data_IF_993564489759
#
_entry.id   IF_993564489759
#
_cell.length_a   1.000
_cell.length_b   1.000
_cell.length_c   1.000
_cell.angle_alpha   90.00
_cell.angle_beta   90.00
_cell.angle_gamma   90.00
#
_symmetry.space_group_name_H-M   'P 1'
#
loop_
_entity.id
_entity.type
_entity.pdbx_description
1 polymer ?
#
# COMPACT_ATOMS: atom_id res chain seq x y z
N UNK A 1 -12.16 15.56 -20.69
CA UNK A 1 -11.50 14.27 -20.35
C UNK A 1 -10.19 14.80 -19.82
N UNK A 2 -10.08 14.39 -18.29
CA UNK A 2 -8.82 13.97 -17.71
C UNK A 2 -8.02 13.24 -18.19
N UNK A 3 -6.49 13.32 -18.43
CA UNK A 3 -5.95 12.29 -18.58
C UNK A 3 -5.65 12.06 -16.96
N UNK A 4 -5.36 10.44 -16.85
CA UNK A 4 -4.86 10.24 -15.42
C UNK A 4 -3.69 10.69 -15.34
N UNK A 5 -2.91 11.31 -14.30
CA UNK A 5 -1.90 11.59 -13.94
C UNK A 5 -0.40 10.93 -14.64
N UNK A 6 0.47 10.69 -14.43
CA UNK A 6 1.71 9.91 -14.41
C UNK A 6 1.45 8.48 -13.45
N UNK A 7 1.42 8.97 -12.40
CA UNK A 7 1.06 8.03 -10.62
C UNK A 7 0.00 7.03 -11.53
N UNK A 8 -1.01 7.67 -11.70
CA UNK A 8 -2.41 7.63 -11.80
C UNK A 8 -2.23 6.46 -13.26
N UNK A 9 -1.56 6.35 -14.46
CA UNK A 9 -1.41 5.91 -15.52
C UNK A 9 -0.63 5.08 -14.88
N UNK A 10 0.66 5.05 -14.20
CA UNK A 10 1.36 3.46 -14.02
C UNK A 10 0.42 2.72 -13.13
N UNK A 11 -0.40 3.37 -12.07
CA UNK A 11 -0.99 2.09 -11.31
C UNK A 11 -2.09 1.32 -12.10
N UNK A 12 -2.85 2.10 -12.95
CA UNK A 12 -3.53 1.54 -13.86
C UNK A 12 -3.11 0.32 -14.72
N UNK A 13 -1.49 1.12 -15.71
CA UNK A 13 -1.20 0.07 -16.18
C UNK A 13 -0.57 -0.80 -15.56
N UNK A 14 -0.36 -1.27 -14.53
CA UNK A 14 0.01 -2.37 -13.41
C UNK A 14 -1.18 -2.98 -12.96
N UNK A 15 -2.34 -2.65 -13.08
CA UNK A 15 -3.59 -3.03 -12.97
C UNK A 15 -3.37 -4.21 -14.18
N UNK A 16 -3.65 -3.35 -15.11
CA UNK A 16 -3.91 -4.02 -16.60
C UNK A 16 -2.73 -4.97 -16.79
N UNK A 17 -1.39 -5.07 -16.69
CA UNK A 17 -0.51 -6.04 -17.02
C UNK A 17 -0.62 -7.01 -16.01
N UNK A 18 -0.77 -7.24 -15.10
CA UNK A 18 -0.44 -8.12 -14.03
C UNK A 18 -2.13 -8.81 -14.44
N UNK A 19 -3.43 -8.73 -14.67
CA UNK A 19 -4.14 -9.44 -15.46
C UNK A 19 -3.95 -10.11 -17.18
N UNK A 20 -3.24 -9.08 -17.70
CA UNK A 20 -2.87 -9.26 -19.21
C UNK A 20 -1.78 -10.71 -18.65
N UNK A 21 -0.53 -10.44 -17.64
CA UNK A 21 0.03 -11.76 -17.19
C UNK A 21 -0.61 -13.22 -16.90
N UNK A 22 -1.60 -12.81 -15.87
CA UNK A 22 -2.68 -14.13 -15.23
C UNK A 22 -3.49 -14.55 -16.71
N UNK A 23 -3.96 -14.07 -17.69
CA UNK A 23 -4.09 -14.63 -18.66
C UNK A 23 -3.57 -15.15 -19.99
N UNK A 24 -2.10 -14.93 -20.08
CA UNK A 24 -1.11 -15.48 -20.76
C UNK A 24 -0.63 -16.60 -20.38
N UNK A 25 -0.30 -16.34 -18.39
CA UNK A 25 -0.04 -18.01 -18.19
C UNK A 25 -0.84 -18.87 -18.27
N UNK A 26 -2.40 -18.39 -18.26
CA UNK A 26 -3.51 -19.48 -18.59
C UNK A 26 -3.50 -20.12 -20.05
N UNK A 27 -3.03 -19.12 -20.72
CA UNK A 27 -3.27 -19.18 -21.74
C UNK A 27 -2.53 -20.23 -22.74
N UNK A 28 -1.01 -20.07 -22.18
CA UNK A 28 0.36 -20.77 -22.46
C UNK A 28 0.50 -22.49 -21.69
N UNK A 29 -0.22 -22.33 -20.67
CA UNK A 29 -0.66 -23.63 -19.89
C UNK A 29 -1.19 -24.41 -20.74
N UNK A 30 -2.69 -23.84 -21.23
CA UNK A 30 -3.53 -24.86 -22.25
C UNK A 30 -2.75 -24.87 -23.72
N UNK A 31 -2.58 -24.01 -24.01
CA UNK A 31 -1.44 -24.37 -25.54
C UNK A 31 -0.14 -25.39 -25.15
N UNK A 32 0.43 -25.83 -23.69
CA UNK A 32 1.42 -26.65 -23.72
C UNK A 32 0.70 -27.82 -23.53
N UNK A 33 -1.16 -28.66 -23.45
CA UNK A 33 -1.66 -28.94 -23.33
C UNK A 33 -1.94 -29.65 -22.14
N UNK A 34 -2.01 -28.65 -20.98
CA UNK A 34 -2.67 -28.75 -19.86
C UNK A 34 -4.18 -28.65 -19.82
N UNK A 35 -5.25 -28.96 -19.46
CA UNK A 35 -6.45 -29.36 -19.43
C UNK A 35 -7.04 -28.19 -18.27
N UNK A 36 -5.87 -28.46 -17.07
CA UNK A 36 -6.41 -27.42 -16.33
C UNK A 36 -4.60 -27.23 -15.99
N UNK A 37 -4.77 -26.09 -14.79
CA UNK A 37 -3.18 -25.33 -14.50
C UNK A 37 -2.71 -25.98 -13.75
N UNK A 38 -1.01 -26.38 -13.64
CA UNK A 38 -0.80 -27.07 -12.66
C UNK A 38 -0.98 -26.45 -11.27
N UNK A 39 -0.71 -27.10 -9.96
CA UNK A 39 -0.25 -26.35 -9.15
C UNK A 39 0.42 -25.45 -8.61
N UNK A 40 2.09 -25.50 -9.27
CA UNK A 40 2.24 -24.27 -9.14
C UNK A 40 2.07 -23.30 -10.17
N UNK A 41 1.01 -23.04 -11.02
CA UNK A 41 0.84 -22.03 -11.98
C UNK A 41 -0.23 -21.63 -11.19
N UNK A 42 -1.29 -22.63 -10.59
CA UNK A 42 -2.52 -21.89 -9.87
C UNK A 42 -1.65 -21.21 -8.49
N UNK A 43 -0.54 -21.83 -8.20
CA UNK A 43 0.24 -20.86 -7.28
C UNK A 43 0.22 -19.82 -7.53
N UNK A 44 1.34 -19.41 -8.97
CA UNK A 44 1.42 -18.00 -9.07
C UNK A 44 0.56 -17.38 -9.23
N UNK A 45 -0.75 -17.53 -10.45
CA UNK A 45 -2.24 -17.05 -10.20
C UNK A 45 -2.64 -16.18 -9.12
N UNK A 46 -2.73 -17.23 -8.20
CA UNK A 46 -2.84 -16.95 -6.86
C UNK A 46 -2.08 -15.68 -5.86
N UNK A 47 -1.40 -15.59 -6.03
CA UNK A 47 -0.03 -14.41 -6.22
C UNK A 47 -0.49 -13.26 -6.94
N UNK A 48 -0.26 -13.25 -8.25
CA UNK A 48 -0.74 -12.07 -9.23
C UNK A 48 -1.90 -11.75 -8.74
N UNK A 49 -2.99 -12.54 -8.32
CA UNK A 49 -4.20 -11.81 -8.26
C UNK A 49 -4.26 -11.16 -6.80
N UNK A 50 -3.60 -11.81 -5.99
CA UNK A 50 -3.18 -11.11 -4.74
C UNK A 50 -2.72 -9.70 -4.94
N UNK A 51 -1.55 -9.28 -5.75
CA UNK A 51 -0.69 -8.46 -6.04
C UNK A 51 -1.79 -7.23 -6.74
N UNK A 52 -2.59 -7.67 -8.01
CA UNK A 52 -3.75 -7.36 -8.34
C UNK A 52 -4.87 -6.11 -7.72
N UNK A 53 -4.96 -6.68 -6.73
CA UNK A 53 -6.23 -6.73 -5.56
C UNK A 53 -5.61 -5.46 -4.71
N UNK A 54 -4.01 -5.44 -4.77
CA UNK A 54 -3.57 -4.38 -3.98
C UNK A 54 -2.78 -3.65 -4.50
N UNK A 55 -3.29 -3.16 -5.75
CA UNK A 55 -2.79 -2.15 -6.97
C UNK A 55 -4.04 -1.89 -7.35
N UNK A 56 -5.25 -2.35 -7.12
CA UNK A 56 -6.43 -1.84 -7.45
C UNK A 56 -6.67 -1.25 -6.05
N UNK A 57 -6.41 -1.46 -5.17
CA UNK A 57 -6.59 -0.65 -3.44
C UNK A 57 -6.30 0.63 -3.35
N UNK A 58 -4.64 0.48 -4.26
CA UNK A 58 -3.72 1.23 -4.21
C UNK A 58 -4.47 2.76 -5.37
N UNK A 59 -4.40 2.26 -6.31
CA UNK A 59 -5.21 2.90 -7.62
C UNK A 59 -6.45 3.66 -7.03
N UNK A 60 -7.16 2.84 -6.38
CA UNK A 60 -8.50 3.44 -5.44
C UNK A 60 -8.19 5.03 -4.67
N UNK A 61 -7.04 4.51 -3.96
CA UNK A 61 -6.55 5.50 -2.90
C UNK A 61 -5.75 6.45 -3.32
N UNK A 62 -5.13 6.60 -4.34
CA UNK A 62 -4.22 7.87 -5.53
C UNK A 62 -5.53 8.57 -6.19
N UNK A 63 -6.46 8.37 -6.11
CA UNK A 63 -7.84 9.26 -6.70
C UNK A 63 -8.29 7.96 -8.00
N UNK A 64 -7.93 6.71 -8.60
CA UNK A 64 -8.00 6.18 -9.80
C UNK A 64 -9.43 6.12 -9.51
N UNK A 65 -10.50 6.42 -10.58
CA UNK A 65 -12.17 5.83 -10.61
C UNK A 65 -12.25 4.35 -10.65
N UNK A 66 -12.77 3.78 -10.01
CA UNK A 66 -13.21 2.34 -10.55
C UNK A 66 -13.32 2.13 -11.36
N UNK A 67 -13.85 2.60 -12.26
CA UNK A 67 -14.30 2.72 -13.42
C UNK A 67 -13.33 2.32 -14.49
N UNK A 68 -11.97 3.38 -14.17
CA UNK A 68 -11.07 3.45 -15.01
C UNK A 68 -10.21 1.95 -14.52
N UNK A 69 -10.02 1.50 -13.27
CA UNK A 69 -9.73 0.43 -12.43
C UNK A 69 -10.48 -0.81 -13.63
N UNK A 70 -11.50 -0.98 -13.70
CA UNK A 70 -12.53 -2.15 -13.90
C UNK A 70 -12.21 -1.82 -15.27
N UNK A 71 -12.17 -0.68 -16.22
CA UNK A 71 -11.63 -1.04 -17.55
C UNK A 71 -10.56 -1.46 -17.78
N UNK A 72 -9.36 -0.79 -17.16
CA UNK A 72 -7.71 -1.83 -17.41
C UNK A 72 -7.87 -2.89 -16.85
N UNK A 73 -8.86 -3.43 -15.40
CA UNK A 73 -8.49 -4.78 -15.30
C UNK A 73 -9.63 -5.69 -16.68
N UNK A 74 -10.46 -5.46 -17.05
CA UNK A 74 -11.30 -6.11 -17.67
C UNK A 74 -10.50 -6.12 -19.17
N UNK A 75 -9.73 -5.34 -19.87
CA UNK A 75 -8.71 -4.96 -20.99
C UNK A 75 -7.57 -6.18 -20.87
N UNK A 76 -7.15 -6.13 -19.32
CA UNK A 76 -6.00 -7.28 -19.24
C UNK A 76 -6.45 -8.44 -19.29
N UNK A 77 -7.68 -9.08 -18.47
CA UNK A 77 -8.62 -10.24 -18.76
C UNK A 77 -8.29 -10.66 -20.04
N UNK A 78 -8.83 -9.82 -21.20
CA UNK A 78 -8.96 -10.11 -22.46
C UNK A 78 -7.79 -10.29 -23.11
N UNK A 79 -6.27 -9.72 -22.76
CA UNK A 79 -4.96 -10.43 -22.58
C UNK A 79 -4.69 -8.90 -23.77
N UNK A 80 -5.11 -7.81 -23.65
CA UNK A 80 -5.13 -6.07 -24.67
C UNK A 80 -3.74 -5.54 -23.76
N UNK A 81 -3.01 -5.73 -23.90
CA UNK A 81 -1.68 -4.78 -24.05
C UNK A 81 -1.58 -3.24 -23.25
N UNK A 82 -1.13 -2.52 -22.48
CA UNK A 82 -1.45 -1.17 -21.96
C UNK A 82 -0.55 -0.44 -23.24
N UNK A 83 -1.61 0.39 -23.36
CA UNK A 83 -1.47 1.24 -24.80
C UNK A 83 -1.21 2.83 -23.92
N UNK A 84 -0.13 4.10 -24.26
CA UNK A 84 -0.09 5.00 -23.42
C UNK A 84 -1.35 6.34 -23.69
N UNK A 85 -1.26 6.06 -25.10
CA UNK A 85 -2.48 7.04 -25.51
C UNK A 85 -3.95 6.42 -25.22
N UNK A 86 -4.28 5.55 -24.23
CA UNK A 86 -5.67 5.51 -24.05
C UNK A 86 -6.79 6.46 -23.13
N UNK A 87 -7.79 6.69 -23.99
CA UNK A 87 -8.59 7.77 -23.16
C UNK A 87 -9.55 7.07 -22.08
N UNK A 88 -9.60 8.18 -21.16
CA UNK A 88 -10.45 7.70 -20.19
C UNK A 88 -11.66 8.58 -20.13
N UNK A 89 -13.14 8.31 -19.48
CA UNK A 89 -13.80 9.18 -19.05
C UNK A 89 -13.96 9.21 -18.20
N UNK A 90 -14.60 10.75 -17.80
CA UNK A 90 -14.31 11.25 -16.50
C UNK A 90 -15.13 11.48 -15.46
N UNK A 91 -15.41 10.94 -14.13
CA UNK A 91 -16.46 10.64 -12.96
C UNK A 91 -15.45 11.86 -12.28
N UNK A 92 -16.21 12.83 -11.55
CA UNK A 92 -15.75 13.69 -10.86
C UNK A 92 -15.01 13.04 -9.36
N UNK A 93 -13.54 13.44 -8.61
CA UNK A 93 -13.03 12.89 -7.83
C UNK A 93 -13.83 13.50 -6.67
N UNK A 94 -14.65 12.51 -5.25
CA UNK A 94 -14.75 12.87 -4.98
C UNK A 94 -13.68 12.78 -3.07
N UNK A 95 -12.95 14.30 -3.37
CA UNK A 95 -11.80 14.28 -2.17
C UNK A 95 -12.13 14.05 -0.68
N UNK A 96 -13.60 14.26 -0.95
CA UNK A 96 -14.00 13.83 0.98
C UNK A 96 -13.82 11.65 1.16
N UNK A 97 -14.58 11.66 -0.44
CA UNK A 97 -14.53 9.97 -0.27
C UNK A 97 -13.08 9.28 0.15
N UNK A 98 -12.36 10.08 -0.54
CA UNK A 98 -10.49 9.75 -0.68
C UNK A 98 -9.98 9.68 0.40
N UNK A 99 -10.06 10.70 1.00
CA UNK A 99 -9.66 11.00 2.53
C UNK A 99 -10.67 10.09 3.34
N UNK A 100 -11.73 9.67 3.28
CA UNK A 100 -12.04 8.86 4.37
C UNK A 100 -11.74 7.48 4.16
N UNK A 101 -11.70 7.39 2.66
CA UNK A 101 -10.92 6.04 2.86
C UNK A 101 -9.49 5.55 3.33
N UNK A 102 -8.72 6.45 2.93
CA UNK A 102 -7.26 6.74 3.24
C UNK A 102 -6.89 6.76 4.76
N UNK A 103 -8.17 7.44 5.54
CA UNK A 103 -8.42 7.42 7.05
C UNK A 103 -8.37 6.47 7.94
N UNK A 104 -9.37 5.41 7.02
CA UNK A 104 -9.66 4.24 7.48
C UNK A 104 -8.39 3.01 7.18
N UNK A 105 -7.62 3.16 6.19
CA UNK A 105 -6.45 2.57 6.19
C UNK A 105 -5.33 2.79 7.29
N UNK A 106 -4.91 4.10 7.52
CA UNK A 106 -4.74 4.85 8.20
C UNK A 106 -4.40 3.91 10.22
N UNK A 107 -6.26 4.29 10.34
CA UNK A 107 -6.97 3.69 11.39
C UNK A 107 -6.21 1.85 11.08
N UNK A 108 -6.34 1.31 10.44
CA UNK A 108 -6.03 0.03 10.70
C UNK A 108 -4.06 -0.08 10.57
N UNK A 109 -4.04 0.74 10.15
CA UNK A 109 -2.32 0.86 10.03
C UNK A 109 -2.34 0.83 12.07
N UNK A 110 -2.31 1.26 12.43
CA UNK A 110 -2.73 1.85 13.59
C UNK A 110 -3.48 0.70 14.67
N UNK A 111 -4.37 0.36 14.25
CA UNK A 111 -4.56 -1.11 14.82
C UNK A 111 -3.59 -2.49 14.90
N UNK A 112 -3.03 -2.20 13.61
CA UNK A 112 -1.83 -3.31 13.58
C UNK A 112 -0.47 -2.60 14.53
N UNK A 113 -0.13 -1.45 14.90
CA UNK A 113 0.39 -1.16 15.83
C UNK A 113 0.37 -1.60 17.34
N UNK A 114 -1.32 -1.16 17.69
CA UNK A 114 -1.58 -1.83 18.93
C UNK A 114 -1.77 -3.12 19.20
N UNK A 115 -1.88 -4.24 18.08
CA UNK A 115 -2.02 -5.19 17.80
C UNK A 115 -0.59 -6.09 18.39
N UNK A 116 0.53 -5.67 17.79
CA UNK A 116 2.04 -5.70 18.08
C UNK A 116 1.88 -5.28 19.76
N UNK A 117 1.98 -4.10 19.96
CA UNK A 117 1.92 -3.60 21.16
C UNK A 117 1.86 -4.21 22.37
N UNK A 118 0.44 -4.59 22.06
CA UNK A 118 -0.82 -5.45 23.28
C UNK A 118 -0.47 -7.28 23.06
N UNK A 119 0.17 -7.52 21.91
CA UNK A 119 0.57 -9.20 21.86
C UNK A 119 2.12 -9.39 22.75
N UNK A 120 3.15 -8.03 22.30
CA UNK A 120 4.36 -8.04 22.73
C UNK A 120 4.46 -8.34 24.31
N UNK A 121 3.30 -7.00 24.83
CA UNK A 121 3.36 -7.02 26.51
C UNK A 121 3.14 -8.13 27.32
N UNK A 122 2.33 -9.31 26.60
CA UNK A 122 1.47 -10.46 26.99
C UNK A 122 2.30 -11.77 26.98
N UNK A 123 3.02 -11.54 25.72
CA UNK A 123 3.86 -13.14 25.52
C UNK A 123 5.32 -12.76 26.00
N UNK A 124 5.52 -11.72 25.87
CA UNK A 124 7.05 -11.15 26.33
C UNK A 124 7.83 -11.70 25.51
N UNK A 125 8.53 -12.23 25.23
CA UNK A 125 10.22 -12.78 24.53
C UNK A 125 10.10 -14.13 24.51
N UNK A 126 8.49 -14.43 24.54
CA UNK A 126 8.54 -15.45 23.58
C UNK A 126 7.90 -15.98 22.12
N UNK A 127 7.98 -14.40 21.61
CA UNK A 127 7.31 -14.63 20.24
C UNK A 127 9.03 -14.83 19.69
N UNK A 128 8.43 -15.71 18.60
CA UNK A 128 9.46 -16.68 17.54
C UNK A 128 10.06 -14.94 16.22
N UNK A 129 11.54 -14.72 16.38
CA UNK A 129 11.97 -13.74 15.92
C UNK A 129 11.75 -13.58 14.57
N UNK A 130 11.03 -13.93 13.83
CA UNK A 130 11.10 -14.30 12.27
C UNK A 130 9.51 -13.95 12.14
N UNK A 131 8.41 -14.54 13.38
CA UNK A 131 6.99 -13.44 12.93
C UNK A 131 7.36 -12.51 13.31
N UNK A 132 8.39 -12.12 14.19
CA UNK A 132 8.29 -10.28 14.85
C UNK A 132 8.65 -10.07 13.44
N UNK A 133 9.48 -10.18 13.16
CA UNK A 133 10.42 -9.75 11.75
C UNK A 133 9.43 -9.35 10.54
N UNK A 134 8.72 -10.57 10.16
CA UNK A 134 7.30 -10.57 8.96
C UNK A 134 6.33 -9.66 9.44
N UNK A 135 5.72 -9.38 11.21
CA UNK A 135 4.46 -8.59 11.25
C UNK A 135 5.62 -7.11 10.93
N UNK A 136 6.23 -6.72 11.51
CA UNK A 136 6.91 -5.42 11.53
C UNK A 136 7.33 -5.11 10.25
N UNK A 137 7.65 -6.22 9.16
CA UNK A 137 8.03 -5.69 7.62
C UNK A 137 6.67 -5.30 6.93
N UNK A 138 5.42 -6.20 7.81
CA UNK A 138 3.61 -5.56 6.98
C UNK A 138 3.41 -4.46 7.72
N UNK A 139 3.76 -3.78 8.38
CA UNK A 139 3.73 -2.36 9.14
C UNK A 139 4.47 -1.74 8.39
N UNK A 140 5.66 -1.87 8.20
CA UNK A 140 6.72 -0.66 7.50
C UNK A 140 6.38 -0.72 6.27
N UNK A 141 5.62 -2.38 5.44
CA UNK A 141 5.20 -1.35 4.06
C UNK A 141 3.47 -0.57 3.66
N UNK A 142 3.43 -1.22 4.63
CA UNK A 142 1.94 -0.36 4.74
C UNK A 142 2.10 0.56 4.90
N UNK A 143 2.93 1.25 6.30
CA UNK A 143 3.01 2.60 6.33
C UNK A 143 3.77 3.42 5.53
N UNK A 144 4.69 2.53 4.64
CA UNK A 144 5.64 3.15 3.19
C UNK A 144 4.43 3.45 1.83
N UNK A 145 3.30 2.88 1.78
CA UNK A 145 2.52 2.66 0.88
C UNK A 145 1.00 3.55 1.25
N UNK A 146 1.35 3.94 2.56
CA UNK A 146 0.14 5.04 3.11
C UNK A 146 0.91 6.33 3.21
N UNK A 147 2.23 6.65 3.21
CA UNK A 147 3.22 7.74 3.44
C UNK A 147 2.91 7.98 2.14
N UNK A 148 3.36 7.35 0.72
CA UNK A 148 3.26 7.14 -1.01
C UNK A 148 1.82 8.00 -1.16
N UNK A 149 0.61 7.18 -1.03
CA UNK A 149 -0.47 8.02 -1.07
C UNK A 149 -0.61 9.17 -0.76
N UNK A 150 -0.24 9.48 0.73
CA UNK A 150 -0.07 10.93 1.31
C UNK A 150 0.07 11.78 0.36
N UNK A 151 1.50 11.62 0.20
CA UNK A 151 2.07 12.39 -0.61
C UNK A 151 1.43 12.69 -2.20
N UNK A 152 0.55 11.56 -2.93
CA UNK A 152 0.29 11.96 -4.30
C UNK A 152 -0.78 13.01 -3.89
N UNK A 153 -1.85 12.81 -3.16
CA UNK A 153 -2.88 13.42 -2.49
C UNK A 153 -2.73 14.47 -2.19
N UNK A 154 -1.27 15.13 -2.10
CA UNK A 154 -0.74 16.50 -1.57
C UNK A 154 -1.58 16.85 -0.50
N UNK A 155 -2.00 16.12 0.98
CA UNK A 155 -2.78 16.47 1.63
C UNK A 155 -1.61 17.36 2.76
N UNK A 156 -2.98 18.37 2.80
CA UNK A 156 -2.24 19.77 3.94
C UNK A 156 -2.78 19.09 5.07
N UNK A 157 -2.04 20.33 6.05
CA UNK A 157 -1.51 19.61 7.41
C UNK A 157 -2.85 19.71 8.35
N UNK A 158 -3.81 20.16 7.74
CA UNK A 158 -4.86 19.86 8.27
C UNK A 158 -6.03 18.42 7.93
N UNK A 159 -5.92 18.19 6.45
CA UNK A 159 -6.12 16.84 6.61
C UNK A 159 -5.53 15.69 7.14
N UNK A 160 -3.95 16.06 6.94
CA UNK A 160 -2.77 15.04 7.35
C UNK A 160 -3.40 14.91 9.07
N UNK A 161 -3.33 15.99 9.94
CA UNK A 161 -3.92 16.12 11.68
C UNK A 161 -5.56 15.34 11.21
N UNK A 162 -6.12 15.71 10.71
CA UNK A 162 -7.42 14.30 10.60
C UNK A 162 -7.82 13.07 10.24
N UNK A 163 -6.80 12.85 9.39
CA UNK A 163 -6.68 11.40 9.04
C UNK A 163 -6.12 10.99 10.60
N UNK A 164 -5.20 11.33 10.94
CA UNK A 164 -4.48 10.72 11.84
C UNK A 164 -4.97 10.81 13.43
N UNK A 165 -6.20 11.32 13.04
CA UNK A 165 -7.07 11.47 14.57
C UNK A 165 -7.94 10.48 14.85
N UNK A 166 -8.25 9.62 15.76
CA UNK A 166 -9.36 8.20 15.60
C UNK A 166 -10.62 8.93 16.59
N UNK A 167 -11.88 8.88 16.23
CA UNK A 167 -12.45 9.35 17.08
C UNK A 167 -12.83 10.57 17.46
N UNK A 168 -12.06 11.38 16.99
CA UNK A 168 -12.40 12.85 17.19
C UNK A 168 -11.11 13.19 18.32
N UNK A 169 -10.15 12.17 18.94
CA UNK A 169 -9.07 12.28 19.82
C UNK A 169 -7.99 12.60 18.90
N UNK A 170 -7.04 13.58 19.20
CA UNK A 170 -5.37 13.70 18.59
C UNK A 170 -5.14 12.69 19.25
N UNK A 171 -5.31 12.03 20.30
CA UNK A 171 -3.87 10.47 20.85
C UNK A 171 -4.96 9.84 20.70
N UNK A 172 -4.55 8.82 19.05
CA UNK A 172 -5.29 7.74 18.71
C UNK A 172 -4.65 6.65 19.20
N UNK A 173 -3.51 6.72 19.73
CA UNK A 173 -2.95 5.33 20.34
C UNK A 173 -3.38 4.87 21.99
N UNK A 174 -4.13 6.22 22.40
CA UNK A 174 -5.05 6.05 23.73
C UNK A 174 -6.07 4.92 22.95
N UNK A 175 -6.71 5.82 21.95
CA UNK A 175 -8.06 4.68 21.53
C UNK A 175 -7.65 3.36 20.97
N UNK A 176 -6.64 2.95 20.29
CA UNK A 176 -6.06 1.40 20.50
C UNK A 176 -5.64 1.20 21.24
N UNK A 177 -5.49 1.58 21.97
CA UNK A 177 -5.01 1.07 24.09
C UNK A 177 -6.19 0.30 24.04
N UNK A 178 -7.08 1.01 24.53
CA UNK A 178 -8.93 1.10 24.87
C UNK A 178 -9.36 -0.23 24.23
N UNK A 179 -9.46 0.01 22.96
CA UNK A 179 -9.43 -1.15 21.95
C UNK A 179 -8.90 -2.85 22.18
N UNK A 180 -7.70 -2.75 21.78
CA UNK A 180 -6.66 -3.96 22.26
C UNK A 180 -6.83 -4.80 23.60
N UNK A 181 -6.66 -3.83 24.83
CA UNK A 181 -7.15 -3.89 26.08
C UNK A 181 -8.54 -5.32 26.36
N UNK A 182 -9.28 -4.71 25.53
CA UNK A 182 -10.88 -5.77 25.61
C UNK A 182 -10.27 -7.00 24.78
N UNK A 183 -9.31 -7.14 24.26
CA UNK A 183 -9.30 -8.42 23.22
C UNK A 183 -8.68 -9.82 24.31
N UNK A 184 -8.98 -10.57 24.03
CA UNK A 184 -8.64 -11.88 24.54
C UNK A 184 -6.71 -12.19 24.21
N UNK A 185 -6.48 -12.97 24.70
CA UNK A 185 -4.75 -13.20 24.05
C UNK A 185 -4.80 -14.26 23.23
N UNK A 186 -5.68 -15.26 22.80
CA UNK A 186 -6.12 -16.06 21.64
C UNK A 186 -6.65 -15.54 20.51
N UNK A 187 -7.07 -14.21 20.93
CA UNK A 187 -7.41 -13.36 19.43
C UNK A 187 -6.28 -12.46 18.65
N UNK A 188 -5.42 -11.73 19.92
CA UNK A 188 -4.39 -11.67 19.88
C UNK A 188 -3.50 -12.33 19.04
N UNK A 189 -2.98 -13.13 19.12
CA UNK A 189 -2.25 -14.18 18.73
C UNK A 189 -2.78 -14.69 17.46
N UNK A 190 -3.52 -15.09 17.55
CA UNK A 190 -4.57 -15.39 15.89
C UNK A 190 -4.25 -14.49 14.88
N UNK A 191 -4.86 -13.18 15.17
CA UNK A 191 -4.63 -11.95 14.48
C UNK A 191 -2.87 -11.49 14.03
N UNK A 192 -2.24 -11.75 15.37
CA UNK A 192 -0.77 -11.84 14.93
C UNK A 192 -0.04 -12.23 13.95
N UNK A 193 -0.19 -13.47 14.10
CA UNK A 193 0.21 -14.82 13.22
C UNK A 193 0.07 -14.70 12.28
N UNK A 194 -1.48 -14.62 11.59
CA UNK A 194 -2.23 -14.33 10.71
C UNK A 194 -1.41 -12.74 9.51
N UNK A 195 -1.06 -11.90 10.22
CA UNK A 195 -0.07 -10.62 9.98
C UNK A 195 0.96 -11.06 9.44
N UNK A 196 1.94 -11.37 10.48
CA UNK A 196 3.52 -11.73 10.64
C UNK A 196 3.10 -12.93 9.09
N UNK A 197 2.89 -13.91 8.90
CA UNK A 197 2.24 -15.00 7.94
C UNK A 197 1.90 -14.51 6.47
N UNK A 198 1.56 -13.29 6.28
CA UNK A 198 0.63 -12.47 5.04
C UNK A 198 1.91 -12.35 4.44
N UNK A 199 1.64 -13.31 2.99
CA UNK A 199 2.89 -12.53 1.91
C UNK A 199 2.85 -11.09 1.69
N UNK A 200 4.08 -10.42 2.03
CA UNK A 200 4.21 -9.22 2.20
C UNK A 200 4.31 -8.62 0.89
N UNK A 201 4.73 -9.40 -0.21
CA UNK A 201 5.17 -9.12 -2.01
C UNK A 201 4.05 -8.39 -2.12
N UNK A 202 2.95 -8.48 -2.05
CA UNK A 202 1.60 -8.13 -2.91
C UNK A 202 1.88 -6.44 -2.27
N UNK A 203 1.93 -5.88 -1.18
CA UNK A 203 2.14 -4.42 -0.21
C UNK A 203 3.57 -3.97 -0.82
N UNK A 204 4.37 -4.54 -0.88
CA UNK A 204 5.75 -3.91 -1.23
C UNK A 204 5.46 -3.59 -2.93
N UNK A 205 5.03 -4.47 -3.98
CA UNK A 205 4.54 -4.11 -5.43
C UNK A 205 4.41 -2.26 -5.51
N UNK A 206 3.52 -1.97 -5.33
CA UNK A 206 2.34 -0.53 -5.47
C UNK A 206 3.36 0.65 -4.85
N UNK A 207 4.42 0.36 -3.60
CA UNK A 207 5.23 0.76 -3.38
C UNK A 207 6.58 1.35 -4.47
N UNK A 208 6.88 -0.06 -4.48
CA UNK A 208 7.99 0.12 -5.82
C UNK A 208 7.51 0.50 -7.08
N UNK A 209 6.99 0.65 -7.45
CA UNK A 209 6.05 1.40 -8.77
C UNK A 209 5.91 2.63 -8.28
N UNK A 210 5.48 2.86 -7.37
CA UNK A 210 5.78 4.78 -6.77
C UNK A 210 6.70 5.08 -6.61
N UNK A 211 7.49 4.65 -6.44
CA UNK A 211 9.48 4.55 -6.41
C UNK A 211 10.01 4.61 -7.89
N UNK A 212 9.63 4.21 -8.55
CA UNK A 212 10.20 4.37 -9.99
C UNK A 212 9.42 5.74 -10.46
N UNK A 213 7.99 6.06 -10.42
CA UNK A 213 7.49 6.92 -10.35
C UNK A 213 8.17 8.24 -9.64
N UNK A 214 9.16 8.49 -9.35
CA UNK A 214 9.99 9.40 -8.67
C UNK A 214 9.98 9.61 -7.22
N UNK A 215 8.65 8.65 -6.92
CA UNK A 215 8.57 9.01 -5.24
C UNK A 215 9.58 8.90 -4.65
N UNK A 216 9.99 9.62 -3.57
CA UNK A 216 11.29 9.31 -2.64
C UNK A 216 11.16 9.07 -1.18
N UNK A 217 11.94 8.19 -0.59
CA UNK A 217 11.75 8.03 0.42
C UNK A 217 11.29 8.91 1.26
N UNK A 218 11.89 10.33 1.50
CA UNK A 218 11.39 12.13 2.44
C UNK A 218 10.34 12.37 1.91
N UNK A 219 9.80 11.95 0.64
CA UNK A 219 8.16 12.26 -0.18
C UNK A 219 7.61 11.68 1.10
N UNK A 220 7.55 10.20 1.09
CA UNK A 220 6.62 9.22 2.01
C UNK A 220 6.80 10.04 3.63
N UNK A 221 8.02 10.18 4.12
CA UNK A 221 8.00 10.39 5.72
C UNK A 221 7.58 11.89 5.52
N UNK A 222 7.34 12.45 4.67
CA UNK A 222 6.55 14.48 4.89
C UNK A 222 5.44 14.34 5.46
N UNK A 223 4.63 13.21 5.07
CA UNK A 223 3.26 12.91 5.03
C UNK A 223 2.67 12.43 6.71
N UNK A 224 3.80 11.40 6.98
CA UNK A 224 3.29 10.43 7.95
C UNK A 224 4.45 11.23 9.45
N UNK A 225 3.57 11.78 10.10
CA UNK A 225 4.12 12.43 11.49
C UNK A 225 4.88 11.17 12.68
N UNK A 226 4.47 10.11 12.10
CA UNK A 226 5.66 9.33 13.01
C UNK A 226 5.80 7.77 12.19
N UNK A 227 7.14 7.38 12.89
CA UNK A 227 7.12 6.18 12.05
C UNK A 227 6.48 5.06 12.75
N UNK A 228 6.38 3.91 11.92
CA UNK A 228 5.86 2.36 12.17
C UNK A 228 6.30 1.99 13.81
N UNK A 229 7.94 1.63 13.73
CA UNK A 229 8.05 1.40 14.92
C UNK A 229 7.77 2.17 15.93
N UNK A 230 7.68 3.43 16.25
CA UNK A 230 7.56 4.44 17.02
C UNK A 230 5.95 4.70 17.30
N UNK A 231 4.87 4.21 16.06
CA UNK A 231 3.50 3.78 16.50
C UNK A 231 3.33 2.37 17.63
N UNK A 232 4.19 1.42 17.47
CA UNK A 232 4.20 0.52 17.99
C UNK A 232 4.10 0.73 19.63
N UNK A 233 5.56 2.10 19.82
CA UNK A 233 6.13 2.22 21.05
C UNK A 233 4.60 3.16 21.93
N UNK A 234 4.27 3.71 20.85
CA UNK A 234 3.19 5.01 21.71
C UNK A 234 2.13 3.93 22.10
N UNK A 235 1.59 2.99 21.04
CA UNK A 235 0.41 2.10 21.42
C UNK A 235 0.83 1.62 22.75
N UNK A 236 2.40 0.92 22.90
CA UNK A 236 2.91 0.48 23.90
C UNK A 236 2.75 0.98 25.28
N UNK A 237 2.68 2.15 25.43
CA UNK A 237 3.15 3.40 26.78
C UNK A 237 1.72 3.48 26.69
N UNK A 238 0.40 3.59 26.26
CA UNK A 238 -0.91 3.89 26.63
C UNK A 238 -1.49 2.72 26.66
N UNK A 239 -0.93 1.65 26.40
CA UNK A 239 -1.77 -0.11 27.36
C UNK A 239 -1.42 0.18 28.23
N UNK A 240 0.24 0.24 28.89
CA UNK A 240 0.69 0.17 30.48
C UNK A 240 0.03 1.42 30.83
N UNK A 241 -0.33 2.50 30.58
CA UNK A 241 -0.86 3.42 30.94
C UNK A 241 -2.40 3.28 31.57
N UNK A 242 -3.19 2.47 30.90
CA UNK A 242 -4.42 2.15 31.53
C UNK A 242 -4.07 1.30 32.48
N UNK A 243 -3.26 0.48 33.00
CA UNK A 243 -2.92 -0.29 33.82
C UNK A 243 -3.52 -1.44 33.74
N UNK A 244 -3.15 -2.37 34.99
CA UNK A 244 -3.55 -4.36 34.48
C UNK A 244 -5.24 -3.87 34.00
N UNK A 245 -6.06 -4.53 33.48
CA UNK A 245 -7.09 -4.59 32.93
C UNK A 245 -8.09 -5.50 34.32
N UNK A 246 -8.73 -5.48 35.10
CA UNK A 246 -9.15 -6.46 35.69
C UNK A 246 -10.44 -7.37 34.89
N UNK A 247 -9.98 -7.68 33.79
CA UNK A 247 -10.16 -8.99 32.67
C UNK A 247 -10.00 -9.87 33.12
N UNK A 248 -10.30 -10.19 33.99
CA UNK A 248 -10.50 -12.07 34.44
C UNK A 248 -9.68 -13.10 33.65
N UNK A 249 -8.27 -13.53 34.77
CA UNK A 249 -8.14 -15.24 34.23
C UNK A 249 -9.00 -15.46 34.51
N UNK A 250 -9.61 -16.71 33.62
CA UNK A 250 -10.44 -17.52 33.45
C UNK A 250 -9.28 -18.75 32.58
N UNK A 251 -9.60 -19.98 33.08
CA UNK A 251 -8.23 -21.31 33.43
C UNK A 251 -8.07 -21.99 32.43
N UNK A 252 -7.13 -22.18 32.04
CA UNK A 252 -6.56 -23.43 31.52
C UNK A 252 -6.65 -23.76 29.70
N UNK A 253 -5.35 -23.79 29.53
CA UNK A 253 -5.22 -25.40 28.50
C UNK A 253 -5.54 -26.12 27.83
N UNK A 254 -6.34 -25.60 27.03
CA UNK A 254 -6.13 -26.20 25.55
C UNK A 254 -5.02 -26.28 24.93
N UNK A 255 -4.48 -27.48 25.15
CA UNK A 255 -3.04 -27.60 24.68
C UNK A 255 -3.48 -27.71 22.47
N UNK A 256 -3.34 -26.04 22.30
CA UNK A 256 -3.54 -26.10 20.63
C UNK A 256 -1.74 -27.07 19.90
N UNK A 257 -2.92 -28.58 19.68
CA UNK A 257 -1.97 -29.19 19.11
C UNK A 257 -1.60 -28.08 17.67
N UNK A 258 -0.50 -27.76 17.42
CA UNK A 258 0.09 -27.41 16.36
C UNK A 258 -0.15 -27.84 14.94
N UNK A 259 -0.62 -27.87 14.38
CA UNK A 259 -1.59 -28.37 13.61
C UNK A 259 -0.71 -28.16 12.30
N UNK A 260 0.54 -28.36 12.31
CA UNK A 260 2.17 -28.21 11.15
C UNK A 260 1.26 -27.95 10.15
N UNK A 261 0.94 -26.71 9.58
CA UNK A 261 0.44 -26.70 8.67
C UNK A 261 1.91 -27.15 7.79
N UNK A 262 2.51 -28.16 7.18
CA UNK A 262 3.05 -27.98 6.44
C UNK A 262 3.62 -27.18 5.81
N UNK A 263 4.41 -26.23 5.64
CA UNK A 263 4.90 -24.89 4.99
C UNK A 263 4.65 -25.48 3.35
N UNK A 264 3.39 -24.82 2.94
CA UNK A 264 3.51 -25.28 1.11
C UNK A 264 4.36 -25.30 1.11
N UNK A 265 4.79 -26.29 0.44
CA UNK A 265 6.89 -26.41 0.07
C UNK A 265 7.18 -24.75 -0.83
N UNK A 266 8.56 -24.22 -0.10
CA UNK A 266 8.57 -23.28 -0.85
C UNK A 266 9.10 -23.29 -2.44
N UNK A 267 7.51 -23.47 -2.99
CA UNK A 267 7.46 -23.53 -4.47
C UNK A 267 8.15 -21.53 -4.62
N UNK A 268 8.98 -22.05 -5.35
CA UNK A 268 9.38 -20.37 -5.53
C UNK A 268 9.18 -19.35 -5.96
N UNK A 269 8.85 -19.07 -4.53
CA UNK A 269 7.65 -17.58 -4.27
C UNK A 269 8.11 -16.42 -4.27
N UNK A 270 9.81 -16.47 -4.53
CA UNK A 270 10.84 -15.18 -4.75
C UNK A 270 10.46 -15.16 -6.42
N UNK A 271 10.90 -16.15 -7.41
CA UNK A 271 10.44 -16.14 -8.32
C UNK A 271 9.13 -15.61 -9.00
N UNK A 272 7.69 -16.35 -8.35
CA UNK A 272 6.15 -15.52 -8.29
C UNK A 272 6.21 -14.18 -8.62
N UNK A 273 6.68 -14.04 -7.25
CA UNK A 273 7.26 -12.53 -7.06
C UNK A 273 7.93 -11.64 -7.70
N UNK A 274 9.23 -12.05 -8.43
CA UNK A 274 9.63 -11.00 -9.47
C UNK A 274 8.87 -11.20 -10.83
N UNK A 275 8.53 -12.62 -11.08
CA UNK A 275 7.03 -12.24 -12.65
C UNK A 275 6.33 -11.40 -12.28
N UNK A 276 5.70 -11.23 -11.57
CA UNK A 276 4.10 -10.34 -10.65
C UNK A 276 4.98 -9.12 -10.75
N UNK A 277 6.42 -8.70 -9.84
CA UNK A 277 7.20 -7.10 -10.03
C UNK A 277 7.65 -6.92 -11.59
N UNK A 278 7.85 -7.54 -12.64
CA UNK A 278 8.28 -7.80 -13.88
C UNK A 278 7.23 -7.50 -14.68
N UNK A 279 5.72 -8.18 -14.51
CA UNK A 279 4.57 -8.08 -15.01
C UNK A 279 3.83 -6.37 -14.77
N UNK A 280 3.94 -6.19 -13.75
CA UNK A 280 3.82 -4.85 -13.02
C UNK A 280 4.43 -3.74 -13.34
N UNK A 281 5.68 -4.09 -14.03
CA UNK A 281 6.83 -3.14 -14.76
C UNK A 281 7.32 -3.01 -15.71
N UNK A 282 6.46 -3.70 -16.87
CA UNK A 282 7.31 -3.54 -18.00
C UNK A 282 6.48 -2.30 -18.09
N UNK A 283 6.71 -1.24 -18.15
CA UNK A 283 6.50 0.09 -18.72
C UNK A 283 7.74 0.03 -19.83
N UNK A 284 6.79 0.33 -20.91
CA UNK A 284 7.52 1.00 -21.98
C UNK A 284 8.78 2.19 -22.04
N UNK A 285 9.60 2.04 -22.35
CA UNK A 285 10.72 3.17 -21.96
C UNK A 285 10.29 4.51 -21.98
N UNK A 286 9.56 5.28 -20.89
CA UNK A 286 9.34 6.82 -21.32
C UNK A 286 10.24 7.43 -21.26
N UNK A 287 10.85 7.10 -22.49
CA UNK A 287 12.12 8.27 -23.18
C UNK A 287 11.15 8.77 -23.85
N UNK A 288 10.11 9.72 -23.79
CA UNK A 288 9.49 10.58 -24.36
C UNK A 288 10.04 11.91 -23.91
N UNK A 289 11.29 11.86 -23.83
CA UNK A 289 12.50 13.22 -23.73
C UNK A 289 11.69 13.99 -25.21
N UNK A 290 10.45 14.64 -25.05
CA UNK A 290 10.11 15.87 -26.20
C UNK A 290 10.62 17.31 -25.39
N UNK A 291 11.67 17.40 -26.16
CA UNK A 291 12.54 18.62 -25.68
C UNK A 291 11.72 19.86 -25.21
N UNK A 292 11.88 20.25 -23.92
CA UNK A 292 11.51 21.44 -23.15
C UNK A 292 11.02 23.00 -24.62
N UNK A 293 9.73 23.47 -24.02
CA UNK A 293 9.06 24.52 -25.33
C UNK A 293 10.55 25.77 -25.37
N UNK A 294 11.21 25.76 -26.29
CA UNK A 294 12.15 27.08 -26.69
C UNK A 294 12.03 28.23 -25.89
N UNK A 295 11.88 28.53 -24.98
CA UNK A 295 11.87 29.96 -24.78
C UNK A 295 12.30 31.28 -25.47
N UNK A 296 11.43 31.74 -25.88
CA UNK A 296 11.82 32.88 -27.01
C UNK A 296 13.29 33.91 -26.07
N UNK A 297 14.41 33.81 -26.69
CA UNK A 297 15.64 34.72 -26.51
C UNK A 297 14.50 36.13 -25.59
N UNK A 298 15.50 36.47 -24.42
CA UNK A 298 15.15 37.64 -23.91
C UNK A 298 16.12 38.46 -24.84
N UNK A 299 16.41 39.90 -25.62
CA UNK A 299 17.19 40.25 -26.49
C UNK A 299 16.57 41.58 -27.09
N UNK A 300 15.85 42.36 -26.75
CA UNK A 300 15.96 43.58 -27.30
C UNK A 300 15.36 44.72 -26.35
N UNK A 301 17.02 45.15 -25.43
CA UNK A 301 16.84 46.73 -24.58
C UNK A 301 16.16 47.75 -25.53
N UNK A 302 14.96 47.97 -25.23
CA UNK A 302 14.68 49.55 -25.27
C UNK A 302 15.35 50.60 -24.41
N UNK A 303 16.50 51.25 -24.58
CA UNK A 303 16.37 52.66 -23.87
C UNK A 303 15.69 53.35 -23.43
N UNK A 304 16.14 53.86 -22.09
CA UNK A 304 15.77 55.01 -21.53
C UNK A 304 15.51 55.74 -21.92
N UNK A 305 14.31 56.57 -21.57
CA UNK A 305 14.46 58.04 -21.11
C UNK A 305 14.52 59.00 -19.71
N UNK A 306 15.58 59.16 -19.33
CA UNK A 306 15.61 60.05 -17.77
C UNK A 306 14.93 61.24 -17.83
N UNK A 307 14.33 61.57 -17.20
CA UNK A 307 13.93 63.02 -16.20
C UNK A 307 14.22 62.84 -14.76
N UNK A 308 14.80 63.24 -14.07
CA UNK A 308 14.71 64.96 -13.78
C UNK A 308 14.93 64.75 -12.12
N UNK A 309 16.22 65.19 -11.70
CA UNK A 309 15.99 65.26 -10.34
C UNK A 309 16.37 67.07 -10.11
N UNK A 310 15.47 67.77 -9.41
CA UNK A 310 15.29 68.80 -8.76
C UNK A 310 14.66 69.19 -8.25
N UNK A 311 14.70 70.18 -6.48
CA UNK A 311 14.01 71.33 -6.60
C UNK A 311 14.93 72.26 -6.15
#
# INVERSE_FOLDING_TARGET
>A
MHAPNAIQALMLQSVQNLACNAWRTVRDTHAAGYPAPPPDVVYELAINDRCRIVFEDTAQLVGCPVRWIDFCRESGIRGDEWTSNRHFHDPPLDRSALLTRLGREIHALQDLAGLEAAHALRCGDELAADERAGFRSGIGMTWQRLGAVSHVLELSDKERLHLWSRGGSRNWAKAVATQTQSRTDRDLATEFAAAARANLAPLAMPVSVLRRAGLLHLDMTRHMPIHAEAMVELARAEILALGPSAVSAAPTSDTVTEAGVKSPREIDSGKAIDDAIDAATVAEDFTDTSPPPSQPAPGAASTAPGYGSEP
#
